data_IF_913760705108
#
_entry.id   IF_913760705108
#
_cell.length_a   1.000
_cell.length_b   1.000
_cell.length_c   1.000
_cell.angle_alpha   90.00
_cell.angle_beta   90.00
_cell.angle_gamma   90.00
#
_symmetry.space_group_name_H-M   'P 1'
#
loop_
_entity.id
_entity.type
_entity.pdbx_description
1 polymer ?
#
# COMPACT_ATOMS: atom_id res chain seq x y z
N UNK A 1 38.82 -16.88 -20.05
CA UNK A 1 38.21 -16.12 -18.87
C UNK A 1 37.15 -15.51 -18.68
N UNK A 2 36.57 -15.88 -17.56
CA UNK A 2 35.20 -14.82 -17.70
C UNK A 2 35.45 -13.66 -16.79
N UNK A 3 35.07 -12.85 -17.40
CA UNK A 3 35.09 -11.36 -16.19
C UNK A 3 33.77 -10.70 -16.20
N UNK A 4 33.07 -11.22 -15.05
CA UNK A 4 31.63 -10.83 -14.37
C UNK A 4 31.53 -9.38 -14.25
N UNK A 5 31.10 -9.01 -15.53
CA UNK A 5 30.60 -7.48 -14.56
C UNK A 5 29.30 -7.77 -13.78
N UNK A 6 29.38 -7.64 -12.28
CA UNK A 6 28.57 -7.49 -11.91
C UNK A 6 27.23 -6.47 -11.64
N UNK A 7 26.38 -6.54 -12.48
CA UNK A 7 25.39 -5.35 -12.57
C UNK A 7 24.78 -4.79 -11.54
N UNK A 8 25.47 -3.89 -10.77
CA UNK A 8 24.15 -3.09 -9.12
C UNK A 8 23.60 -2.18 -9.72
N UNK A 9 22.41 -2.25 -10.35
CA UNK A 9 21.84 -1.19 -11.36
C UNK A 9 20.80 -1.07 -9.71
N UNK A 10 21.10 0.25 -9.42
CA UNK A 10 20.14 1.15 -8.70
C UNK A 10 19.58 1.48 -9.16
N UNK A 11 17.99 0.80 -9.23
CA UNK A 11 16.57 1.24 -9.36
C UNK A 11 16.19 2.14 -8.31
N UNK A 12 16.23 3.40 -9.58
CA UNK A 12 15.54 4.91 -8.78
C UNK A 12 14.26 4.42 -8.52
N UNK A 13 14.05 4.51 -7.21
CA UNK A 13 12.59 4.26 -6.84
C UNK A 13 11.35 5.21 -7.32
N UNK A 14 10.99 4.86 -8.14
CA UNK A 14 9.69 6.06 -8.98
C UNK A 14 8.53 5.40 -7.89
N UNK A 15 8.55 6.56 -6.89
CA UNK A 15 7.41 6.51 -6.42
C UNK A 15 5.92 7.02 -6.85
N UNK A 16 5.38 5.38 -6.72
CA UNK A 16 3.78 6.13 -7.69
C UNK A 16 2.82 6.77 -6.03
N UNK A 17 2.21 7.69 -6.27
CA UNK A 17 0.97 8.24 -5.29
C UNK A 17 -0.29 8.41 -6.02
N UNK A 18 -1.13 7.81 -5.15
CA UNK A 18 -2.79 8.17 -5.54
C UNK A 18 -2.81 9.27 -5.10
N UNK A 19 -3.80 10.22 -5.79
CA UNK A 19 -4.60 11.34 -5.29
C UNK A 19 -5.66 11.19 -4.64
N UNK A 20 -6.29 11.03 -3.69
CA UNK A 20 -8.17 10.81 -3.82
C UNK A 20 -8.43 12.42 -3.46
N UNK A 21 -9.87 12.77 -3.61
CA UNK A 21 -10.31 14.00 -3.15
C UNK A 21 -11.48 13.56 -1.96
N UNK A 22 -11.72 14.34 -0.49
CA UNK A 22 -12.91 12.86 0.19
C UNK A 22 -13.40 14.40 0.87
N UNK A 23 -15.05 14.80 0.91
CA UNK A 23 -15.62 15.38 1.93
C UNK A 23 -16.06 14.78 3.43
N UNK A 24 -14.79 15.49 4.30
CA UNK A 24 -15.34 15.64 5.75
C UNK A 24 -14.54 14.81 6.44
N UNK A 25 -13.05 15.39 6.51
CA UNK A 25 -12.24 15.42 6.47
C UNK A 25 -11.14 15.99 8.53
N UNK A 26 -12.63 16.99 8.79
CA UNK A 26 -12.49 18.17 9.90
C UNK A 26 -12.30 17.72 11.36
N UNK A 27 -11.40 17.97 11.92
CA UNK A 27 -11.31 17.48 13.31
C UNK A 27 -12.86 18.24 14.29
N UNK A 28 -13.28 17.50 15.16
CA UNK A 28 -14.46 17.82 15.65
C UNK A 28 -14.23 18.92 16.52
N UNK A 29 -13.66 20.13 16.50
CA UNK A 29 -14.05 21.09 16.77
C UNK A 29 -13.71 22.16 16.05
N UNK A 30 -14.90 22.34 15.09
CA UNK A 30 -15.73 23.83 14.04
C UNK A 30 -16.95 23.40 13.45
N UNK A 31 -17.82 24.08 14.54
CA UNK A 31 -18.99 24.52 13.92
C UNK A 31 -19.22 25.18 13.28
N UNK A 32 -19.49 25.62 11.82
CA UNK A 32 -19.88 25.84 10.62
C UNK A 32 -18.93 26.53 9.95
N UNK A 33 -18.54 26.00 8.83
CA UNK A 33 -18.67 26.24 7.32
C UNK A 33 -17.58 25.44 6.41
N UNK A 34 -17.95 25.06 5.74
CA UNK A 34 -17.67 24.01 4.58
C UNK A 34 -17.33 22.65 4.80
N UNK A 35 -17.52 21.38 4.20
CA UNK A 35 -16.60 20.24 4.95
C UNK A 35 -15.15 20.49 4.11
N UNK A 36 -14.13 20.55 4.96
CA UNK A 36 -12.28 20.38 4.70
C UNK A 36 -12.61 19.24 3.72
N UNK A 37 -12.03 19.26 2.52
CA UNK A 37 -11.52 18.39 1.87
C UNK A 37 -9.96 17.82 2.27
N UNK A 38 -9.92 16.36 2.74
CA UNK A 38 -9.16 16.12 3.15
C UNK A 38 -8.41 14.75 1.85
N UNK A 39 -6.89 15.19 1.40
CA UNK A 39 -7.08 14.37 0.48
C UNK A 39 -6.26 13.25 1.07
N UNK A 40 -6.95 12.27 0.71
CA UNK A 40 -5.77 10.88 1.45
C UNK A 40 -4.81 10.41 -0.01
N UNK A 41 -3.47 10.74 0.62
CA UNK A 41 -2.64 10.76 -0.72
C UNK A 41 -1.52 8.61 0.33
N UNK A 42 -1.65 8.16 -0.94
CA UNK A 42 -1.16 6.35 -0.53
C UNK A 42 0.27 6.32 -1.39
N UNK A 43 1.39 6.25 -1.48
CA UNK A 43 2.61 5.58 -1.92
C UNK A 43 3.00 4.58 -1.62
N UNK A 44 3.66 4.02 -2.10
CA UNK A 44 4.73 2.68 -2.03
C UNK A 44 6.06 3.24 -2.03
N UNK A 45 6.37 3.37 -0.65
CA UNK A 45 7.90 4.01 -0.49
C UNK A 45 9.00 2.83 -0.78
N UNK A 46 8.66 1.48 -0.39
CA UNK A 46 9.47 0.55 -0.59
C UNK A 46 8.66 -0.78 -0.62
N UNK A 47 9.66 -1.70 -1.50
CA UNK A 47 8.80 -2.79 -2.13
C UNK A 47 9.79 -4.07 -2.31
N UNK A 48 9.94 -4.87 -0.96
CA UNK A 48 10.84 -6.02 -0.93
C UNK A 48 10.41 -7.29 -1.04
N UNK A 49 10.91 -7.69 -2.38
CA UNK A 49 10.58 -9.44 -2.67
C UNK A 49 11.41 -10.19 -2.19
N UNK A 50 11.19 -11.42 -2.03
CA UNK A 50 12.41 -12.92 -1.30
C UNK A 50 11.48 -13.83 -1.83
N UNK A 51 12.18 -14.11 -3.24
CA UNK A 51 11.32 -15.47 -3.83
C UNK A 51 11.37 -15.07 -5.28
N UNK A 52 10.89 -15.82 -6.45
CA UNK A 52 10.86 -15.86 -7.33
C UNK A 52 9.64 -14.94 -7.94
N UNK A 53 8.88 -14.31 -7.71
CA UNK A 53 8.22 -13.63 -8.15
C UNK A 53 9.11 -11.94 -8.09
N UNK A 54 8.55 -11.45 -9.42
CA UNK A 54 9.50 -10.17 -9.93
C UNK A 54 9.01 -8.64 -9.64
N UNK A 55 9.83 -8.00 -8.87
CA UNK A 55 9.33 -6.80 -7.89
C UNK A 55 8.48 -5.91 -8.87
N UNK A 56 9.04 -5.55 -10.47
CA UNK A 56 8.40 -4.94 -11.23
C UNK A 56 6.87 -5.28 -11.13
N UNK A 57 6.50 -6.45 -11.60
CA UNK A 57 5.20 -7.39 -11.21
C UNK A 57 4.44 -6.91 -9.84
N UNK A 58 4.68 -7.03 -9.13
CA UNK A 58 4.68 -6.74 -7.77
C UNK A 58 3.81 -5.01 -7.49
N UNK A 59 5.07 -4.52 -8.32
CA UNK A 59 4.61 -3.10 -7.68
C UNK A 59 3.60 -2.71 -8.79
N UNK A 60 3.38 -3.14 -9.84
CA UNK A 60 2.40 -2.87 -10.92
C UNK A 60 0.84 -3.07 -10.21
N UNK A 61 0.74 -4.57 -9.89
CA UNK A 61 -0.50 -4.99 -9.06
C UNK A 61 -0.92 -4.08 -7.85
N UNK A 62 0.11 -3.69 -7.14
CA UNK A 62 0.01 -3.14 -5.66
C UNK A 62 -0.37 -1.54 -6.29
N UNK A 63 -0.39 -1.11 -7.35
CA UNK A 63 -0.66 0.30 -7.75
C UNK A 63 -1.48 0.08 -8.27
N UNK A 64 -2.44 -0.80 -8.94
CA UNK A 64 -3.90 -0.97 -9.37
C UNK A 64 -4.59 -1.48 -8.04
N UNK A 65 -4.21 -1.66 -7.10
CA UNK A 65 -4.75 -1.57 -5.98
C UNK A 65 -4.72 -0.79 -4.86
N UNK A 66 -3.57 0.11 -5.01
CA UNK A 66 -3.81 1.48 -4.28
C UNK A 66 -5.56 1.94 -4.05
N UNK A 67 -5.64 2.11 -4.99
CA UNK A 67 -7.32 2.78 -4.74
C UNK A 67 -8.36 2.26 -3.82
N UNK A 68 -8.37 1.31 -4.01
CA UNK A 68 -9.46 0.41 -2.98
C UNK A 68 -8.32 0.25 -1.14
N UNK A 69 -7.21 -0.26 -1.37
CA UNK A 69 -6.94 0.03 -0.14
C UNK A 69 -6.67 1.90 0.44
N UNK A 70 -6.90 3.00 -0.23
CA UNK A 70 -7.18 4.08 0.69
C UNK A 70 -8.68 3.89 0.65
N UNK A 71 -9.56 3.48 0.35
CA UNK A 71 -10.83 2.75 1.33
C UNK A 71 -10.62 2.29 2.22
N UNK A 72 -10.17 1.25 2.91
CA UNK A 72 -9.71 0.67 3.84
C UNK A 72 -9.35 1.23 4.73
N UNK A 73 -8.27 2.33 4.38
CA UNK A 73 -7.53 3.26 5.11
C UNK A 73 -8.06 4.45 5.74
N UNK A 74 -9.39 5.05 4.72
CA UNK A 74 -9.91 5.73 5.33
C UNK A 74 -11.26 5.41 6.10
N UNK A 75 -11.53 4.36 5.85
CA UNK A 75 -12.77 4.04 6.92
C UNK A 75 -12.16 3.35 8.39
N UNK A 76 -10.83 2.92 8.45
CA UNK A 76 -10.23 3.14 9.58
C UNK A 76 -10.03 4.50 10.61
N UNK A 77 -9.17 5.57 9.50
CA UNK A 77 -9.02 6.92 9.88
C UNK A 77 -10.62 7.13 10.42
N UNK A 78 -11.64 7.36 9.77
CA UNK A 78 -12.92 7.80 9.82
C UNK A 78 -13.30 7.47 11.50
N UNK A 79 -13.05 5.92 11.60
CA UNK A 79 -13.18 5.18 13.10
C UNK A 79 -12.30 5.70 14.13
N UNK A 80 -11.22 6.04 14.02
CA UNK A 80 -10.43 5.99 15.00
C UNK A 80 -9.54 8.02 15.01
N UNK A 81 -10.23 7.96 14.11
CA UNK A 81 -9.20 10.20 13.52
C UNK A 81 -7.74 9.66 13.92
N UNK A 82 -7.21 8.34 13.45
CA UNK A 82 -5.27 8.38 13.41
C UNK A 82 -5.22 7.10 12.72
N UNK A 83 -4.30 7.50 11.83
CA UNK A 83 -3.78 6.02 10.90
C UNK A 83 -2.36 6.92 10.92
N UNK A 84 -1.33 5.59 11.42
CA UNK A 84 0.17 5.92 11.40
C UNK A 84 0.60 6.20 9.70
N UNK A 85 1.69 7.51 9.31
CA UNK A 85 2.06 7.70 7.80
C UNK A 85 2.82 6.34 7.48
N UNK A 86 3.21 5.29 7.91
CA UNK A 86 3.61 4.15 7.46
C UNK A 86 3.15 3.17 7.97
N UNK A 87 2.68 2.35 6.99
CA UNK A 87 2.37 1.17 6.87
C UNK A 87 3.04 0.11 6.50
N UNK A 88 3.19 -1.33 7.31
CA UNK A 88 4.16 -2.60 6.94
C UNK A 88 3.22 -3.25 6.65
N UNK A 89 3.39 -3.57 5.06
CA UNK A 89 2.66 -5.08 4.41
C UNK A 89 2.94 -6.36 4.74
N UNK A 90 3.19 -7.15 4.82
CA UNK A 90 3.61 -8.58 4.46
C UNK A 90 2.79 -9.34 3.86
N UNK A 91 2.76 -9.98 3.02
CA UNK A 91 2.48 -10.73 1.78
C UNK A 91 3.45 -12.58 1.61
N UNK A 92 2.61 -13.28 1.32
CA UNK A 92 2.96 -14.76 0.85
C UNK A 92 2.06 -15.17 -0.21
N UNK A 93 3.06 -15.19 -1.75
CA UNK A 93 2.22 -14.82 -3.13
C UNK A 93 3.03 -16.61 -3.30
N UNK A 94 2.10 -17.25 -3.63
CA UNK A 94 2.21 -18.58 -3.69
C UNK A 94 2.74 -19.08 -5.56
N UNK A 95 3.00 -20.18 -5.54
CA UNK A 95 4.14 -19.81 -6.64
C UNK A 95 2.98 -19.94 -8.00
N UNK A 96 1.72 -19.93 -8.02
CA UNK A 96 0.69 -20.08 -9.29
C UNK A 96 0.21 -18.12 -9.07
N UNK A 97 0.72 -17.48 -8.73
CA UNK A 97 0.80 -16.14 -8.39
C UNK A 97 -0.41 -15.50 -7.38
N UNK A 98 -1.17 -16.16 -6.52
CA UNK A 98 -2.17 -15.87 -5.77
C UNK A 98 -1.36 -15.73 -4.39
N UNK A 99 -1.62 -14.36 -3.42
CA UNK A 99 -1.88 -13.92 -2.48
C UNK A 99 -2.59 -15.13 -1.52
N UNK A 100 -1.68 -16.06 -0.57
CA UNK A 100 -2.45 -17.23 0.44
C UNK A 100 -2.19 -16.63 1.96
N UNK A 101 -1.18 -15.77 1.72
CA UNK A 101 -1.35 -14.95 3.34
C UNK A 101 -0.81 -13.40 3.19
N UNK A 102 -1.46 -12.71 3.90
CA UNK A 102 -1.51 -11.41 4.30
C UNK A 102 -1.65 -10.67 5.54
N UNK A 103 -0.76 -9.92 5.99
CA UNK A 103 -0.74 -9.03 7.35
C UNK A 103 -0.62 -7.52 7.23
N UNK A 104 -0.59 -7.27 8.16
CA UNK A 104 -0.33 -5.21 8.32
C UNK A 104 0.64 -6.04 9.70
N UNK A 105 1.91 -5.52 9.71
CA UNK A 105 2.68 -5.29 10.84
C UNK A 105 2.54 -4.95 12.03
N UNK A 106 1.74 -3.37 12.12
CA UNK A 106 1.27 -1.84 12.67
C UNK A 106 0.07 -3.12 13.56
N UNK A 107 0.56 -2.95 15.36
CA UNK A 107 -0.36 -3.91 16.16
C UNK A 107 -1.88 -2.54 16.17
N UNK A 108 -1.45 -1.44 15.65
CA UNK A 108 -2.23 -0.40 15.93
C UNK A 108 -3.47 -0.29 15.00
N UNK A 109 -3.26 -1.07 13.73
CA UNK A 109 -3.79 -1.19 12.54
C UNK A 109 -4.32 -2.69 12.19
N UNK A 110 -4.42 -3.39 13.43
CA UNK A 110 -5.16 -5.09 13.11
C UNK A 110 -6.15 -5.19 12.54
N UNK A 111 -7.17 -3.77 13.00
CA UNK A 111 -8.67 -3.75 12.19
C UNK A 111 -8.51 -3.69 10.41
N UNK A 112 -7.70 -2.78 9.93
CA UNK A 112 -7.23 -2.98 8.78
C UNK A 112 -6.43 -4.22 7.54
N UNK A 113 -6.57 -5.39 8.86
CA UNK A 113 -6.01 -6.66 7.81
C UNK A 113 -7.18 -6.93 7.22
N UNK A 114 -8.29 -7.44 7.85
CA UNK A 114 -9.58 -8.25 7.39
C UNK A 114 -9.97 -7.08 5.50
N UNK A 115 -9.92 -5.87 6.00
CA UNK A 115 -9.95 -5.13 4.92
C UNK A 115 -8.54 -5.21 3.54
N UNK A 116 -8.13 -5.25 4.10
CA UNK A 116 -7.05 -5.08 3.34
C UNK A 116 -5.97 -6.50 2.67
N UNK A 117 -6.36 -7.41 3.21
CA UNK A 117 -6.27 -8.60 2.76
C UNK A 117 -7.00 -9.44 2.07
N UNK A 118 -8.72 -9.15 2.18
CA UNK A 118 -9.34 -9.25 1.22
C UNK A 118 -9.22 -8.73 -0.33
N UNK A 119 -9.12 -7.23 -0.23
CA UNK A 119 -8.74 -6.62 -1.47
C UNK A 119 -7.28 -7.44 -1.92
N UNK A 120 -6.20 -7.92 -1.19
CA UNK A 120 -4.84 -8.04 -1.63
C UNK A 120 -5.49 -9.85 -2.66
N UNK A 121 -6.27 -10.74 -1.55
CA UNK A 121 -6.73 -11.49 -1.53
C UNK A 121 -7.09 -11.91 -3.58
N UNK A 122 -8.16 -10.66 -4.35
CA UNK A 122 -8.44 -10.98 -5.49
C UNK A 122 -7.25 -10.31 -6.78
N UNK A 123 -6.00 -10.06 -5.81
CA UNK A 123 -4.92 -10.14 -6.97
C UNK A 123 -4.53 -11.55 -7.16
N UNK A 124 -4.46 -11.40 -8.98
CA UNK A 124 -4.04 -12.79 -9.32
C UNK A 124 -2.70 -12.07 -10.00
N UNK A 125 -1.12 -12.36 -9.58
CA UNK A 125 -0.16 -12.07 -10.33
C UNK A 125 0.15 -13.16 -11.29
N UNK A 126 1.11 -12.74 -12.63
CA UNK A 126 1.53 -13.95 -13.34
C UNK A 126 2.41 -15.08 -12.57
N UNK A 127 2.52 -16.34 -12.64
CA UNK A 127 3.17 -17.46 -11.97
C UNK A 127 4.42 -16.91 -12.09
N UNK A 128 4.97 -17.15 -10.47
CA UNK A 128 6.40 -16.80 -10.17
C UNK A 128 7.06 -17.96 -10.41
N UNK A 129 7.02 -18.94 -10.44
CA UNK A 129 8.04 -20.73 -10.13
C UNK A 129 6.77 -21.14 -9.36
N UNK A 130 7.99 -22.62 -8.69
CA UNK A 130 7.51 -23.05 -7.63
C UNK A 130 7.26 -22.89 -6.35
N UNK A 131 8.20 -21.87 -5.81
CA UNK A 131 8.08 -21.84 -4.86
C UNK A 131 7.68 -20.11 -4.10
N UNK A 132 7.06 -20.38 -2.45
CA UNK A 132 6.27 -19.28 -2.00
C UNK A 132 6.87 -18.06 -2.20
N UNK A 133 7.14 -16.90 -3.01
CA UNK A 133 7.54 -15.62 -2.52
C UNK A 133 7.06 -15.08 -1.61
N UNK A 134 7.95 -14.11 -0.72
CA UNK A 134 7.35 -13.22 0.54
C UNK A 134 7.89 -11.78 0.43
N UNK A 135 6.54 -11.17 0.14
CA UNK A 135 6.81 -9.63 -0.55
C UNK A 135 6.80 -8.85 1.05
N UNK A 136 7.56 -7.96 1.03
CA UNK A 136 7.07 -6.84 2.34
C UNK A 136 6.91 -5.49 1.64
N UNK A 137 5.51 -4.79 2.12
CA UNK A 137 5.37 -3.25 1.00
C UNK A 137 5.21 -2.45 2.59
N UNK A 138 6.04 -1.27 2.25
CA UNK A 138 6.26 -0.08 2.92
C UNK A 138 4.74 0.91 2.37
N UNK A 139 4.36 1.10 2.75
CA UNK A 139 2.92 2.40 2.35
C UNK A 139 3.46 3.28 2.96
N UNK A 140 3.30 4.52 2.34
CA UNK A 140 3.38 5.70 3.03
C UNK A 140 2.01 6.63 2.47
N UNK A 141 1.59 6.70 3.79
CA UNK A 141 0.12 7.73 3.92
C UNK A 141 0.04 9.21 4.63
N UNK A 142 -0.25 10.28 3.30
CA UNK A 142 -0.28 11.58 3.98
C UNK A 142 -1.69 12.06 3.66
N UNK A 143 -2.09 12.73 4.80
CA UNK A 143 -3.82 13.28 4.77
C UNK A 143 -3.21 14.88 4.39
N UNK A 144 -3.33 15.34 3.52
CA UNK A 144 -2.79 17.01 2.89
C UNK A 144 -4.46 17.59 2.67
N UNK A 145 -4.58 18.28 3.81
CA UNK A 145 -5.82 19.39 4.14
C UNK A 145 -5.87 20.26 3.00
N UNK A 146 -6.90 20.40 1.85
CA UNK A 146 -6.96 21.26 0.70
C UNK A 146 -7.19 22.91 2.30
N UNK A 147 -6.42 23.79 1.72
CA UNK A 147 -6.37 24.83 2.54
C UNK A 147 -7.26 25.49 1.24
N UNK A 148 -7.79 25.40 0.63
CA UNK A 148 -9.08 26.37 -0.28
C UNK A 148 -8.22 28.02 -0.08
N UNK A 149 -7.89 28.49 -1.12
CA UNK A 149 -7.51 29.79 -0.93
C UNK A 149 -9.12 30.68 -0.45
#
# INVERSE_FOLDING_TARGET
MKLQIKNALWVILSSVTVLMTWPGLAPAEQTNERPDIGILRISILNLTVHGKQEVSVVREAMTVLLPQLADCIQAEYQRVNKVPTRIVLRLNVAGCGKIVWCKIVDPVLKTLDNCVCKILQQMQLPAGGEEISRVTVLLGVKIDHLLTP
#
